data_IF_216208546263
#
_entry.id   IF_216208546263
#
_cell.length_a   1.000
_cell.length_b   1.000
_cell.length_c   1.000
_cell.angle_alpha   90.00
_cell.angle_beta   90.00
_cell.angle_gamma   90.00
#
_symmetry.space_group_name_H-M   'P 1'
#
loop_
_entity.id
_entity.type
_entity.pdbx_description
1 polymer ?
#
# COMPACT_ATOMS: atom_id res chain seq x y z
N UNK A 1 7.25 -9.19 -14.26
CA UNK A 1 7.71 -10.27 -13.62
C UNK A 1 6.91 -10.60 -12.67
N UNK A 2 6.20 -11.41 -12.68
CA UNK A 2 5.26 -12.06 -11.89
C UNK A 2 5.31 -13.10 -11.18
N UNK A 3 6.34 -13.55 -11.64
CA UNK A 3 6.97 -14.83 -10.38
C UNK A 3 8.78 -14.33 -10.42
N UNK A 4 9.09 -15.14 -8.78
CA UNK A 4 10.72 -15.11 -8.64
C UNK A 4 11.13 -16.81 -8.48
N UNK A 5 11.83 -17.07 -9.63
CA UNK A 5 12.71 -18.07 -9.57
C UNK A 5 13.44 -18.19 -8.68
N UNK A 6 14.04 -19.36 -7.79
CA UNK A 6 14.71 -19.32 -6.92
C UNK A 6 15.69 -20.59 -7.06
N UNK A 7 16.69 -20.36 -7.66
CA UNK A 7 17.78 -21.82 -7.67
C UNK A 7 18.56 -22.51 -6.51
N UNK A 8 18.02 -23.82 -6.21
CA UNK A 8 18.98 -24.06 -4.86
C UNK A 8 19.41 -25.20 -5.34
N UNK A 9 20.52 -25.28 -5.70
CA UNK A 9 21.36 -26.80 -6.19
C UNK A 9 20.82 -26.81 -7.69
N UNK A 10 20.07 -27.65 -7.76
CA UNK A 10 19.82 -27.90 -9.15
C UNK A 10 18.44 -28.01 -9.56
N UNK A 11 17.60 -27.77 -8.66
CA UNK A 11 15.95 -27.34 -8.22
C UNK A 11 15.92 -25.72 -8.37
N UNK A 12 14.97 -25.52 -9.19
CA UNK A 12 14.11 -24.41 -9.26
C UNK A 12 12.72 -24.51 -8.63
N UNK A 13 12.73 -23.55 -8.35
CA UNK A 13 11.61 -23.07 -7.59
C UNK A 13 10.47 -21.58 -7.84
N UNK A 14 9.72 -22.11 -8.31
CA UNK A 14 8.62 -21.21 -8.65
C UNK A 14 7.66 -20.28 -7.69
N UNK A 15 8.44 -19.23 -6.81
CA UNK A 15 7.35 -18.86 -5.68
C UNK A 15 6.08 -18.12 -6.81
N UNK A 16 5.34 -17.73 -5.36
CA UNK A 16 3.83 -17.08 -6.13
C UNK A 16 4.43 -15.80 -6.41
N UNK A 17 3.98 -15.39 -7.15
CA UNK A 17 4.04 -13.46 -7.83
C UNK A 17 3.32 -12.75 -6.50
N UNK A 18 4.24 -11.95 -6.69
CA UNK A 18 4.35 -10.54 -5.80
C UNK A 18 2.91 -9.95 -5.56
N UNK A 19 2.06 -10.09 -5.13
CA UNK A 19 0.24 -9.44 -4.40
C UNK A 19 0.51 -8.28 -3.32
N UNK A 20 0.34 -7.38 -3.70
CA UNK A 20 0.33 -6.13 -2.54
C UNK A 20 -1.18 -6.69 -2.00
N UNK A 21 -1.07 -6.40 -0.97
CA UNK A 21 -2.64 -6.36 0.29
C UNK A 21 -3.72 -5.61 -0.34
N UNK A 22 -3.39 -4.34 -0.79
CA UNK A 22 -4.43 -3.58 -2.00
C UNK A 22 -4.09 -3.00 -2.62
N UNK A 23 -4.21 -2.59 -3.97
CA UNK A 23 -4.56 -1.42 -4.55
C UNK A 23 -5.40 -0.83 -4.94
N UNK A 24 -4.97 0.84 -4.26
CA UNK A 24 -6.27 1.65 -5.23
C UNK A 24 -5.49 2.35 -6.44
N UNK A 25 -6.75 2.75 -7.17
CA UNK A 25 -6.51 3.29 -8.10
C UNK A 25 -7.66 4.61 -8.02
N UNK A 26 -7.10 5.99 -8.61
CA UNK A 26 -7.79 7.02 -8.62
C UNK A 26 -7.83 7.76 -9.70
N UNK A 27 -8.60 8.15 -10.39
CA UNK A 27 -8.75 8.61 -12.14
C UNK A 27 -8.65 7.80 -12.89
N UNK A 28 -9.06 6.22 -12.26
CA UNK A 28 -8.70 5.21 -13.37
C UNK A 28 -8.68 5.96 -14.93
N UNK A 29 -8.07 5.29 -15.88
CA UNK A 29 -7.87 5.12 -17.56
C UNK A 29 -8.00 6.66 -17.94
N UNK A 30 -7.85 7.66 -16.76
CA UNK A 30 -7.50 9.02 -17.49
C UNK A 30 -5.58 9.56 -17.64
N UNK A 31 -5.56 10.41 -17.93
CA UNK A 31 -3.86 11.13 -17.74
C UNK A 31 -3.46 11.20 -16.42
N UNK A 32 -4.17 11.74 -15.14
CA UNK A 32 -4.23 11.83 -13.96
C UNK A 32 -4.42 10.52 -13.14
N UNK A 33 -4.20 9.32 -13.50
CA UNK A 33 -4.27 8.05 -12.65
C UNK A 33 -3.00 7.81 -11.95
N UNK A 34 -3.37 7.55 -10.47
CA UNK A 34 -2.46 7.71 -10.05
C UNK A 34 -2.98 5.85 -9.09
N UNK A 35 -1.86 5.52 -8.88
CA UNK A 35 -2.09 3.84 -8.19
C UNK A 35 -1.80 4.12 -6.57
N UNK A 36 -2.58 3.81 -5.74
CA UNK A 36 -1.71 3.63 -4.37
C UNK A 36 -1.10 2.24 -4.07
N UNK A 37 -0.40 1.70 -3.78
CA UNK A 37 0.18 0.62 -2.70
C UNK A 37 -0.64 0.63 -1.49
N UNK A 38 -0.86 -0.19 -0.69
CA UNK A 38 -1.90 -0.01 0.94
C UNK A 38 -1.37 -1.15 1.04
N UNK A 39 -0.61 -1.54 2.41
CA UNK A 39 -0.58 -2.33 3.58
C UNK A 39 -1.12 -1.80 4.42
N UNK A 40 -2.41 -2.68 4.74
CA UNK A 40 -3.01 -2.70 6.49
C UNK A 40 -2.14 -3.46 7.39
N UNK A 41 -1.64 -2.74 8.35
CA UNK A 41 -0.57 -3.50 8.91
C UNK A 41 -1.39 -3.44 11.14
N UNK A 42 -1.24 -4.35 11.54
CA UNK A 42 -2.17 -4.11 12.63
C UNK A 42 -0.98 -3.93 13.83
N UNK A 43 0.24 -2.81 13.92
CA UNK A 43 0.83 -1.93 14.56
C UNK A 43 0.12 -1.88 15.92
N UNK A 44 0.93 -2.17 17.31
CA UNK A 44 0.62 -1.21 18.02
C UNK A 44 0.82 0.22 18.25
N UNK A 45 1.68 0.51 17.45
CA UNK A 45 1.87 2.25 17.38
C UNK A 45 0.98 3.25 17.33
N UNK A 46 -0.51 2.63 16.94
CA UNK A 46 -2.09 3.60 16.74
C UNK A 46 -2.01 3.73 18.84
N UNK A 47 -1.22 3.00 19.56
CA UNK A 47 -2.06 3.03 20.92
C UNK A 47 -0.69 3.71 21.36
N UNK A 48 0.45 3.04 21.38
CA UNK A 48 1.58 2.90 21.95
C UNK A 48 2.73 4.35 21.88
N UNK A 49 2.15 5.03 20.40
CA UNK A 49 3.34 5.96 20.01
C UNK A 49 5.01 5.69 20.00
N UNK A 50 5.26 4.10 20.27
CA UNK A 50 6.65 3.95 20.59
C UNK A 50 7.07 3.38 18.96
N UNK A 51 8.16 4.12 19.08
CA UNK A 51 9.07 3.75 17.51
C UNK A 51 9.16 2.21 17.21
N UNK A 52 9.60 1.57 18.04
CA UNK A 52 9.44 -0.15 18.09
C UNK A 52 8.54 -0.71 17.70
N UNK A 53 7.12 -0.18 17.76
CA UNK A 53 5.86 -0.95 17.38
C UNK A 53 5.90 -0.41 15.65
N UNK A 54 6.16 0.32 14.77
CA UNK A 54 6.61 0.66 13.55
C UNK A 54 6.57 -0.05 12.99
N UNK A 55 6.07 -0.50 11.55
CA UNK A 55 6.42 -1.20 10.54
C UNK A 55 8.35 -1.51 10.22
N UNK A 56 8.54 -2.56 10.28
CA UNK A 56 10.59 -2.35 9.96
C UNK A 56 11.05 -2.90 8.71
N UNK A 57 12.04 -2.40 8.54
CA UNK A 57 12.53 -2.98 7.29
C UNK A 57 12.79 -3.69 6.17
N UNK A 58 11.67 -4.62 6.82
CA UNK A 58 11.41 -5.53 5.88
C UNK A 58 10.26 -5.31 5.47
N UNK A 59 9.27 -4.48 5.70
CA UNK A 59 8.34 -4.61 5.56
C UNK A 59 8.24 -3.51 4.64
N UNK A 60 9.42 -2.45 4.87
CA UNK A 60 9.49 -1.26 4.20
C UNK A 60 9.90 -1.79 2.57
N UNK A 61 10.75 -2.53 2.35
CA UNK A 61 11.82 -3.29 1.45
C UNK A 61 10.52 -3.73 0.36
N UNK A 62 9.75 -4.45 1.24
CA UNK A 62 8.38 -5.57 0.55
C UNK A 62 7.70 -4.43 -0.44
N UNK A 63 7.16 -3.23 0.43
CA UNK A 63 6.15 -2.61 -0.31
C UNK A 63 6.89 -1.63 -1.37
N UNK A 64 8.39 -1.16 -1.22
CA UNK A 64 8.82 -0.74 -2.25
C UNK A 64 8.58 -1.59 -3.36
N UNK A 65 9.31 -2.99 -3.17
CA UNK A 65 9.51 -4.48 -4.36
C UNK A 65 7.87 -4.59 -4.84
N UNK A 66 6.79 -4.16 -3.99
CA UNK A 66 5.58 -4.16 -4.59
C UNK A 66 5.26 -2.76 -5.92
N UNK A 67 5.40 -1.86 -5.17
CA UNK A 67 5.68 -1.12 -6.21
C UNK A 67 6.58 -0.65 -7.17
N UNK A 68 7.63 -0.99 -7.35
CA UNK A 68 8.61 -1.63 -8.72
C UNK A 68 7.46 -2.58 -9.51
N UNK A 69 7.07 -3.61 -9.27
CA UNK A 69 6.40 -4.78 -9.74
C UNK A 69 5.50 -3.96 -10.61
N UNK A 70 4.28 -3.33 -10.17
CA UNK A 70 3.64 -2.01 -10.65
C UNK A 70 3.89 -1.59 -11.61
N UNK A 71 4.98 -1.07 -11.54
CA UNK A 71 5.62 0.21 -12.41
C UNK A 71 5.90 -0.89 -13.53
N UNK A 72 6.92 -2.07 -13.62
CA UNK A 72 7.47 -2.76 -14.44
C UNK A 72 6.27 -3.24 -15.35
N UNK A 73 5.27 -3.58 -14.78
CA UNK A 73 3.98 -3.91 -15.61
C UNK A 73 3.77 -3.26 -16.17
N UNK A 74 3.21 -1.53 -16.02
CA UNK A 74 2.76 -0.56 -16.65
C UNK A 74 3.35 -0.22 -17.62
N UNK A 75 5.12 -0.26 -17.50
CA UNK A 75 6.27 -0.08 -18.63
C UNK A 75 6.04 -0.99 -19.64
N UNK A 76 5.47 -2.20 -19.55
CA UNK A 76 5.44 -3.41 -20.41
C UNK A 76 4.33 -3.01 -21.42
N UNK A 77 3.17 -2.49 -20.70
CA UNK A 77 2.05 -2.53 -21.81
C UNK A 77 1.27 -3.38 -20.94
N UNK A 78 1.00 -4.46 -19.76
CA UNK A 78 0.65 -5.39 -19.44
C UNK A 78 -0.51 -4.80 -18.57
N UNK A 79 -0.70 -3.47 -18.39
CA UNK A 79 -2.12 -2.81 -18.03
C UNK A 79 -2.20 -2.24 -18.56
N UNK A 80 -3.69 -1.73 -18.82
CA UNK A 80 -4.04 -0.80 -19.76
C UNK A 80 -4.17 0.83 -19.70
N UNK A 81 -3.58 1.04 -18.95
CA UNK A 81 -3.34 2.50 -18.57
C UNK A 81 -2.45 2.51 -17.43
N UNK A 82 -0.70 3.63 -18.16
CA UNK A 82 0.20 3.68 -17.16
C UNK A 82 0.20 5.27 -16.21
N UNK A 83 0.02 5.02 -14.69
CA UNK A 83 -0.18 5.90 -13.69
C UNK A 83 0.79 6.88 -13.88
N UNK A 84 0.46 7.84 -13.69
CA UNK A 84 1.13 9.03 -13.46
C UNK A 84 1.93 9.13 -12.47
N UNK A 85 1.81 8.50 -11.24
CA UNK A 85 2.02 8.01 -10.13
C UNK A 85 1.95 7.33 -9.50
N UNK A 86 3.04 6.44 -8.70
CA UNK A 86 2.83 5.21 -7.90
C UNK A 86 2.97 6.06 -6.43
N UNK A 87 2.23 5.47 -5.08
CA UNK A 87 2.34 5.79 -4.16
C UNK A 87 2.53 4.87 -3.07
N UNK A 88 3.25 4.98 -2.01
CA UNK A 88 2.88 3.62 -0.70
C UNK A 88 2.80 4.27 0.37
N UNK A 89 1.65 3.12 0.75
CA UNK A 89 1.40 3.84 2.60
C UNK A 89 1.41 2.60 3.40
N UNK A 90 1.37 2.69 4.56
CA UNK A 90 0.99 1.97 5.53
C UNK A 90 -0.34 2.46 6.65
N UNK A 91 -1.46 1.68 6.20
CA UNK A 91 -2.35 1.90 6.80
C UNK A 91 -2.80 1.12 8.40
N UNK A 92 -2.47 1.95 9.47
CA UNK A 92 -2.71 1.25 10.94
C UNK A 92 -3.94 1.97 11.83
N UNK A 93 -4.40 0.95 12.16
CA UNK A 93 -5.67 1.02 12.84
C UNK A 93 -5.28 1.45 14.49
N UNK A 94 -6.33 3.06 14.57
CA UNK A 94 -6.30 3.43 15.99
C UNK A 94 -7.57 4.02 15.98
N UNK A 95 -8.21 4.31 17.57
CA UNK A 95 -8.90 4.90 18.19
C UNK A 95 -8.49 6.42 18.53
N UNK A 96 -9.51 6.90 17.42
CA UNK A 96 -9.18 8.54 18.07
C UNK A 96 -10.01 8.77 19.09
N UNK A 97 -9.62 9.82 19.65
CA UNK A 97 -10.43 10.59 20.85
C UNK A 97 -11.13 11.74 20.69
N UNK A 98 -10.92 12.56 19.21
CA UNK A 98 -11.79 13.59 18.56
C UNK A 98 -12.44 13.01 17.36
N UNK A 99 -13.52 13.25 17.37
CA UNK A 99 -14.62 12.94 16.78
C UNK A 99 -14.64 13.39 14.98
N UNK A 100 -13.50 14.22 14.96
CA UNK A 100 -13.19 14.42 13.72
C UNK A 100 -11.66 14.01 13.29
N UNK A 101 -11.16 13.32 13.56
CA UNK A 101 -9.87 13.00 13.16
C UNK A 101 -10.19 11.16 12.60
N UNK A 102 -10.81 11.34 11.62
CA UNK A 102 -10.46 9.80 11.28
C UNK A 102 -9.12 9.36 10.34
N UNK A 103 -8.74 9.87 9.93
CA UNK A 103 -7.16 9.91 9.68
C UNK A 103 -6.40 10.74 9.93
N UNK A 104 -4.86 10.22 10.05
CA UNK A 104 -3.92 10.79 10.30
C UNK A 104 -2.89 10.46 9.52
N UNK A 105 -1.78 11.34 9.33
CA UNK A 105 -0.52 11.10 8.50
C UNK A 105 0.65 11.94 10.09
N UNK A 106 1.29 10.30 9.86
CA UNK A 106 2.24 10.00 11.44
C UNK A 106 3.66 10.02 10.85
N UNK A 107 3.81 10.35 9.42
CA UNK A 107 5.18 10.24 8.49
C UNK A 107 5.65 9.32 7.86
N UNK A 108 6.83 9.39 7.50
CA UNK A 108 7.14 8.24 6.21
C UNK A 108 8.33 7.45 6.88
N UNK A 109 8.15 6.25 6.28
CA UNK A 109 9.36 5.16 6.06
C UNK A 109 9.87 5.42 4.83
N UNK A 110 11.60 5.17 4.96
CA UNK A 110 12.19 5.41 3.74
C UNK A 110 13.23 4.42 4.27
N UNK A 111 14.40 3.95 2.67
CA UNK A 111 15.32 3.04 3.32
C UNK A 111 16.58 3.97 2.90
N UNK A 112 17.80 3.76 2.92
CA UNK A 112 19.08 4.53 2.33
C UNK A 112 19.11 3.26 0.99
N UNK A 113 19.14 2.63 1.11
CA UNK A 113 19.04 1.25 -0.29
C UNK A 113 18.33 1.79 -1.46
N UNK A 114 17.30 2.65 -1.18
CA UNK A 114 16.72 2.66 -2.70
C UNK A 114 16.36 4.47 -1.95
N UNK A 115 17.46 5.55 -2.85
CA UNK A 115 16.98 6.32 -2.74
C UNK A 115 16.92 7.28 -4.45
N UNK A 116 16.27 8.06 -4.20
CA UNK A 116 15.96 8.96 -5.65
C UNK A 116 14.70 9.01 -5.80
N UNK A 117 14.08 9.59 -7.34
CA UNK A 117 13.15 10.26 -7.20
C UNK A 117 11.64 9.58 -7.70
N UNK A 118 11.49 8.88 -7.34
CA UNK A 118 10.14 7.99 -6.90
C UNK A 118 9.46 7.94 -5.71
N UNK A 119 8.31 8.23 -6.51
CA UNK A 119 7.19 8.89 -5.14
C UNK A 119 6.80 7.44 -3.87
N UNK A 120 7.14 6.20 -4.59
CA UNK A 120 7.11 5.13 -3.88
C UNK A 120 8.62 4.71 -3.07
N UNK A 121 9.57 5.61 -3.15
CA UNK A 121 10.51 4.93 -2.10
C UNK A 121 10.37 5.54 -0.87
N UNK A 122 8.87 6.95 -0.87
CA UNK A 122 8.76 7.01 0.66
C UNK A 122 7.53 6.12 1.40
N UNK A 123 7.05 5.67 2.24
CA UNK A 123 6.06 4.82 2.38
C UNK A 123 5.30 5.74 3.32
N UNK A 124 4.22 6.04 3.51
CA UNK A 124 3.29 7.18 4.27
C UNK A 124 2.85 6.10 5.39
N UNK A 125 2.83 6.84 6.67
CA UNK A 125 2.53 5.99 7.74
C UNK A 125 1.34 6.87 8.07
N UNK A 126 -0.56 6.34 7.79
CA UNK A 126 -1.21 6.70 8.22
C UNK A 126 -2.38 5.77 9.37
N UNK A 127 -2.90 6.81 10.02
CA UNK A 127 -3.57 5.98 11.15
C UNK A 127 -4.65 6.30 10.62
N UNK A 128 -5.99 5.28 10.63
CA UNK A 128 -7.21 5.48 10.30
C UNK A 128 -7.91 4.93 11.71
N UNK A 129 -8.86 5.77 11.81
CA UNK A 129 -10.01 5.35 13.04
C UNK A 129 -10.70 3.92 12.40
N UNK A 130 -10.33 3.40 13.36
CA UNK A 130 -11.58 2.02 13.35
C UNK A 130 -12.94 1.85 12.89
N UNK A 131 -13.61 2.72 14.03
CA UNK A 131 -14.84 2.90 13.89
C UNK A 131 -14.75 3.63 12.54
N UNK A 132 -14.83 4.84 12.30
CA UNK A 132 -14.70 5.68 11.17
C UNK A 132 -15.09 4.64 9.68
N UNK A 133 -14.14 3.77 9.68
CA UNK A 133 -13.92 2.92 8.68
C UNK A 133 -14.61 2.13 8.61
N UNK A 134 -15.33 1.29 9.46
CA UNK A 134 -16.61 0.34 9.43
C UNK A 134 -17.53 0.85 9.09
N UNK A 135 -18.19 1.81 9.69
CA UNK A 135 -19.54 2.51 9.31
C UNK A 135 -18.98 3.23 7.72
N UNK A 136 -17.70 3.61 7.30
CA UNK A 136 -17.74 3.92 6.02
C UNK A 136 -17.88 2.37 4.86
N UNK A 137 -17.31 1.29 5.01
CA UNK A 137 -17.19 0.31 4.56
C UNK A 137 -18.83 -0.11 4.17
N UNK A 138 -19.93 -0.08 5.49
CA UNK A 138 -20.97 -0.48 5.12
C UNK A 138 -21.56 0.79 4.56
N UNK A 139 -21.18 1.60 4.08
CA UNK A 139 -22.23 2.99 3.31
C UNK A 139 -22.24 2.38 2.07
N UNK A 140 -20.49 1.58 1.68
CA UNK A 140 -19.87 1.39 0.07
C UNK A 140 -20.73 0.49 -0.67
N UNK A 141 -20.82 -0.55 1.19
CA UNK A 141 -21.75 -1.62 0.48
C UNK A 141 -23.15 -1.67 -0.38
N UNK A 142 -23.84 -0.80 1.09
CA UNK A 142 -25.01 -0.62 0.47
C UNK A 142 -25.32 0.61 -0.63
N UNK A 143 -23.95 1.31 -1.41
CA UNK A 143 -24.26 1.86 -2.97
C UNK A 143 -24.54 0.83 -3.68
N UNK A 144 -23.17 -0.41 -3.11
CA UNK A 144 -22.95 -1.60 -4.69
C UNK A 144 -24.33 -2.09 -4.88
N UNK A 145 -24.65 -2.53 -3.38
CA UNK A 145 -26.66 -2.99 -3.37
C UNK A 145 -27.29 -2.28 -4.26
N UNK A 146 -27.57 -0.76 -4.02
CA UNK A 146 -28.77 -0.14 -4.74
C UNK A 146 -28.46 0.43 -5.86
N UNK A 147 -27.11 -0.46 -6.94
CA UNK A 147 -27.05 0.13 -8.21
C UNK A 147 -27.65 -1.21 -9.29
N UNK A 148 -28.66 -1.74 -8.55
CA UNK A 148 -29.18 -2.77 -9.77
C UNK A 148 -30.72 -2.06 -10.22
#
# INVERSE_FOLDING_TARGET
MGNIEVCLSRLEFKQSALRPDTIMITDKRTENQKTFVLDSKYYRYGESRQLNHLPMSGSIIKQIAYAEYIEKKENRGELKHKSKAIYNAFIMPYESKKADENMKFVGSAYTDYKTGDKSYYKIKAILVDTKWLMENHNRNEKRIGGAD
#
